data_IF_958342236492
#
_entry.id   IF_958342236492
#
_cell.length_a   1.000
_cell.length_b   1.000
_cell.length_c   1.000
_cell.angle_alpha   90.00
_cell.angle_beta   90.00
_cell.angle_gamma   90.00
#
_symmetry.space_group_name_H-M   'P 1'
#
loop_
_entity.id
_entity.type
_entity.pdbx_description
1 polymer ?
#
# COMPACT_ATOMS: atom_id res chain seq x y z
N UNK A 1 4.30 11.16 -8.15
CA UNK A 1 5.05 11.91 -7.79
C UNK A 1 5.60 11.60 -6.06
N UNK A 2 4.52 11.70 -5.28
CA UNK A 2 4.95 11.66 -3.55
C UNK A 2 5.34 10.22 -3.48
N UNK A 3 5.49 9.22 -3.96
CA UNK A 3 5.87 7.62 -3.33
C UNK A 3 7.21 8.01 -4.68
N UNK A 4 7.00 7.97 -5.85
CA UNK A 4 8.61 7.35 -6.65
C UNK A 4 9.34 8.43 -6.85
N UNK A 5 9.29 10.16 -6.53
CA UNK A 5 10.78 10.89 -6.10
C UNK A 5 11.49 10.34 -4.87
N UNK A 6 11.18 9.72 -3.47
CA UNK A 6 12.17 9.15 -2.81
C UNK A 6 12.86 7.99 -2.88
N UNK A 7 12.24 7.06 -4.32
CA UNK A 7 13.02 5.77 -3.85
C UNK A 7 13.88 6.22 -5.80
N UNK A 8 13.50 7.41 -6.39
CA UNK A 8 13.94 7.96 -7.69
C UNK A 8 15.48 8.47 -7.51
N UNK A 9 15.19 9.31 -6.13
CA UNK A 9 16.14 10.31 -5.73
C UNK A 9 16.58 10.36 -4.25
N UNK A 10 16.87 8.88 -3.72
CA UNK A 10 17.24 8.74 -2.35
C UNK A 10 18.14 10.09 -1.96
N UNK A 11 19.15 10.21 -2.36
CA UNK A 11 20.59 11.16 -2.37
C UNK A 11 20.06 12.72 -1.75
N UNK A 12 18.95 13.03 -2.58
CA UNK A 12 18.64 14.07 -2.52
C UNK A 12 17.68 14.40 -0.92
N UNK A 13 16.82 13.16 -0.98
CA UNK A 13 16.47 13.03 0.66
C UNK A 13 17.16 12.93 1.42
N UNK A 14 18.38 12.04 1.49
CA UNK A 14 18.70 12.58 2.57
C UNK A 14 19.87 13.37 2.66
N UNK A 15 20.36 14.34 1.71
CA UNK A 15 20.93 15.34 1.82
C UNK A 15 19.85 16.97 2.37
N UNK A 16 18.35 16.65 2.08
CA UNK A 16 17.59 17.67 2.61
C UNK A 16 16.80 16.85 4.19
N UNK A 17 17.21 15.53 4.67
CA UNK A 17 16.90 15.09 5.76
C UNK A 17 15.20 14.90 5.74
N UNK A 18 14.60 14.70 4.30
CA UNK A 18 13.52 13.93 4.29
C UNK A 18 13.44 12.75 4.47
N UNK A 19 12.23 11.77 4.58
CA UNK A 19 12.06 10.78 5.09
C UNK A 19 11.10 10.64 4.17
N UNK A 20 11.23 9.48 3.78
CA UNK A 20 10.36 9.08 2.13
C UNK A 20 9.47 8.40 3.13
N UNK A 21 7.84 8.34 2.81
CA UNK A 21 6.98 7.62 3.27
C UNK A 21 7.11 6.39 3.05
N UNK A 22 7.00 5.91 4.24
CA UNK A 22 6.84 4.40 4.34
C UNK A 22 5.78 3.71 4.05
N UNK A 23 4.43 4.01 3.99
CA UNK A 23 3.31 3.69 3.18
C UNK A 23 2.41 4.71 2.92
N UNK A 24 1.41 4.61 1.91
CA UNK A 24 0.38 5.45 1.52
C UNK A 24 -0.97 4.67 2.22
N UNK A 25 -1.97 5.34 2.50
CA UNK A 25 -3.50 5.45 2.36
C UNK A 25 -4.03 5.70 0.94
N UNK A 26 -4.77 5.02 0.42
CA UNK A 26 -5.77 5.47 -0.31
C UNK A 26 -7.14 5.04 0.43
N UNK A 27 -7.93 6.19 0.14
CA UNK A 27 -9.52 6.10 0.77
C UNK A 27 -10.01 6.58 -0.09
N UNK A 28 -11.55 6.65 -0.11
CA UNK A 28 -12.55 6.85 -0.62
C UNK A 28 -13.78 5.85 -0.96
N UNK A 29 -14.86 6.03 -1.81
CA UNK A 29 -15.86 5.04 -2.10
C UNK A 29 -15.31 3.72 -2.94
N UNK A 30 -16.13 2.84 -2.82
CA UNK A 30 -15.53 1.74 -3.18
C UNK A 30 -15.90 1.80 -5.19
N UNK A 31 -15.56 1.15 -5.82
CA UNK A 31 -15.07 1.01 -7.38
C UNK A 31 -14.68 2.23 -7.73
N UNK A 32 -13.79 3.47 -7.26
CA UNK A 32 -13.20 3.85 -7.72
C UNK A 32 -11.62 4.02 -8.17
N UNK A 33 -10.89 2.39 -8.28
CA UNK A 33 -9.85 2.19 -9.29
C UNK A 33 -8.89 2.25 -8.09
N UNK A 34 -8.95 2.19 -6.54
CA UNK A 34 -7.78 2.15 -5.56
C UNK A 34 -6.86 0.95 -5.86
N UNK A 35 -7.30 0.12 -6.30
CA UNK A 35 -6.40 -1.47 -6.37
C UNK A 35 -5.84 -0.95 -7.81
N UNK A 36 -6.39 -0.90 -8.90
CA UNK A 36 -5.66 -0.15 -10.20
C UNK A 36 -4.40 0.94 -10.22
N UNK A 37 -4.85 1.89 -9.14
CA UNK A 37 -3.73 3.13 -8.87
C UNK A 37 -2.81 2.67 -8.31
N UNK A 38 -2.97 1.54 -7.49
CA UNK A 38 -1.55 0.57 -6.51
C UNK A 38 -0.56 -0.23 -7.53
N UNK A 39 -1.58 -1.32 -8.60
CA UNK A 39 -0.58 -1.51 -9.61
C UNK A 39 -0.23 -0.66 -10.71
N UNK A 40 -0.40 0.86 -10.98
CA UNK A 40 0.10 1.83 -11.91
C UNK A 40 1.43 2.20 -11.19
N UNK A 41 1.17 2.37 -10.09
CA UNK A 41 2.50 2.43 -9.20
C UNK A 41 3.22 2.10 -8.89
N UNK A 42 2.91 0.17 -8.97
CA UNK A 42 4.16 -0.76 -8.80
C UNK A 42 4.86 -0.52 -10.69
N UNK A 43 4.14 -0.51 -11.72
CA UNK A 43 4.69 -0.58 -13.22
C UNK A 43 5.63 0.97 -13.39
N UNK A 44 4.91 1.79 -12.69
CA UNK A 44 5.55 3.14 -12.96
C UNK A 44 7.03 3.19 -12.29
N UNK A 45 7.23 3.05 -11.18
CA UNK A 45 8.26 3.02 -10.65
C UNK A 45 9.45 1.60 -10.78
N UNK A 46 8.94 0.79 -11.25
CA UNK A 46 9.55 -0.31 -11.79
C UNK A 46 10.11 0.17 -13.48
N UNK A 47 9.80 0.98 -14.11
CA UNK A 47 9.80 1.77 -15.15
C UNK A 47 11.08 2.66 -14.76
N UNK A 48 10.93 3.34 -14.45
CA UNK A 48 11.68 4.76 -14.04
C UNK A 48 13.06 4.15 -13.15
N UNK A 49 13.34 2.88 -12.21
CA UNK A 49 13.87 2.56 -11.76
C UNK A 49 14.86 1.76 -13.08
N UNK A 50 13.88 1.08 -13.88
CA UNK A 50 14.64 0.33 -15.36
C UNK A 50 15.27 1.33 -15.94
N UNK A 51 15.27 2.16 -16.19
CA UNK A 51 15.76 3.30 -17.29
C UNK A 51 16.35 3.97 -16.43
N UNK A 52 16.25 4.34 -15.48
CA UNK A 52 17.78 4.61 -14.86
C UNK A 52 19.11 3.55 -14.23
N UNK A 53 18.67 2.37 -14.22
CA UNK A 53 19.96 1.54 -14.07
C UNK A 53 20.08 0.54 -15.04
N UNK A 54 19.49 1.11 -16.46
CA UNK A 54 19.72 0.24 -17.61
C UNK A 54 19.55 -1.29 -17.26
N UNK A 55 18.49 -1.92 -16.77
CA UNK A 55 18.03 -2.77 -16.45
C UNK A 55 16.39 -2.91 -16.85
N UNK A 56 16.29 -4.59 -16.89
CA UNK A 56 14.34 -5.00 -17.11
C UNK A 56 13.65 -4.49 -16.24
N UNK A 57 12.39 -4.15 -16.46
CA UNK A 57 11.52 -3.25 -15.93
C UNK A 57 11.04 -4.33 -14.73
N UNK A 58 11.37 -4.75 -13.42
CA UNK A 58 10.57 -5.80 -12.51
C UNK A 58 10.18 -4.86 -11.83
N UNK A 59 8.82 -5.48 -11.67
CA UNK A 59 8.28 -5.64 -9.78
C UNK A 59 7.64 -5.51 -9.51
N UNK A 60 7.66 -6.45 -8.19
CA UNK A 60 6.53 -7.34 -7.40
C UNK A 60 5.30 -6.75 -6.57
N UNK A 61 4.52 -7.07 -6.75
CA UNK A 61 3.14 -6.72 -6.12
C UNK A 61 2.10 -7.82 -5.54
N UNK A 62 2.33 -7.65 -3.96
CA UNK A 62 1.44 -8.43 -3.23
C UNK A 62 0.24 -7.90 -3.21
N UNK A 63 -0.95 -8.59 -3.30
CA UNK A 63 -2.10 -8.22 -3.17
C UNK A 63 -2.82 -8.92 -1.88
N UNK A 64 -2.83 -8.43 -0.82
CA UNK A 64 -3.23 -9.36 0.19
C UNK A 64 -5.16 -7.94 1.04
N UNK A 65 -5.84 -9.02 0.87
CA UNK A 65 -7.27 -8.97 0.71
C UNK A 65 -7.69 -8.85 2.78
N UNK A 66 -7.94 -7.98 3.27
CA UNK A 66 -8.27 -7.99 4.80
C UNK A 66 -9.25 -9.51 4.81
N UNK A 67 -10.19 -9.04 4.35
CA UNK A 67 -10.90 -10.24 4.89
C UNK A 67 -10.39 -11.69 4.74
N UNK A 68 -9.72 -11.98 3.41
CA UNK A 68 -9.15 -13.39 3.21
C UNK A 68 -7.91 -13.15 4.22
N UNK A 69 -7.39 -12.43 4.75
CA UNK A 69 -6.29 -12.14 6.31
C UNK A 69 -6.75 -12.95 7.45
N UNK A 70 -8.23 -12.64 7.43
CA UNK A 70 -8.97 -12.60 9.09
C UNK A 70 -9.40 -14.42 9.03
N UNK A 71 -8.69 -14.35 9.83
CA UNK A 71 -9.09 -16.37 10.07
C UNK A 71 -9.83 -16.84 11.49
N UNK A 72 -10.67 -17.36 11.35
CA UNK A 72 -11.24 -18.32 13.10
C UNK A 72 -10.22 -18.15 14.04
N UNK A 73 -8.99 -18.75 13.96
CA UNK A 73 -8.16 -19.08 14.71
C UNK A 73 -7.03 -18.10 14.80
N UNK A 74 -6.60 -17.86 16.33
CA UNK A 74 -5.92 -16.64 17.08
C UNK A 74 -4.92 -17.47 16.35
N UNK A 75 -4.00 -16.43 16.67
CA UNK A 75 -2.75 -16.39 15.85
C UNK A 75 -2.32 -16.59 14.39
N UNK A 76 -3.19 -16.80 13.55
CA UNK A 76 -2.89 -17.35 12.23
C UNK A 76 -2.71 -15.84 11.22
N UNK A 77 -3.61 -15.07 11.86
CA UNK A 77 -3.87 -13.39 10.99
C UNK A 77 -2.49 -12.89 11.44
N UNK A 78 -2.15 -12.52 12.38
CA UNK A 78 -0.21 -12.34 12.64
C UNK A 78 0.57 -12.76 11.83
N UNK A 79 0.52 -14.37 11.38
CA UNK A 79 1.56 -15.58 11.55
C UNK A 79 1.41 -14.77 9.95
N UNK A 80 0.27 -14.99 9.23
CA UNK A 80 0.18 -14.58 7.90
C UNK A 80 0.67 -13.40 7.34
N UNK A 81 0.67 -12.26 8.38
CA UNK A 81 0.70 -10.20 8.20
C UNK A 81 2.81 -10.76 8.10
N UNK A 82 2.77 -11.63 9.15
CA UNK A 82 5.04 -11.96 9.64
C UNK A 82 5.17 -12.50 8.00
N UNK A 83 4.51 -13.06 7.16
CA UNK A 83 4.99 -14.28 6.00
C UNK A 83 4.89 -13.07 4.71
N UNK A 84 3.65 -12.45 4.55
CA UNK A 84 3.66 -11.12 3.60
C UNK A 84 5.24 -10.36 3.78
N UNK A 85 5.13 -9.96 4.81
CA UNK A 85 6.47 -9.05 5.13
C UNK A 85 7.66 -9.63 5.04
N UNK A 86 7.91 -10.68 5.44
CA UNK A 86 9.09 -11.64 4.93
C UNK A 86 9.11 -11.98 3.19
N UNK A 87 7.88 -12.38 2.69
CA UNK A 87 8.18 -12.70 1.18
C UNK A 87 8.20 -10.99 0.87
N UNK A 88 8.13 -9.83 0.95
CA UNK A 88 8.32 -8.98 0.65
C UNK A 88 9.68 -8.36 0.69
N UNK A 89 10.11 -8.03 1.84
CA UNK A 89 11.76 -8.07 2.17
C UNK A 89 12.87 -9.27 0.87
N UNK A 90 12.17 -10.54 1.15
CA UNK A 90 13.09 -11.71 0.51
C UNK A 90 13.25 -11.33 -0.96
N UNK A 91 11.87 -10.13 -1.48
CA UNK A 91 11.88 -9.92 -3.22
C UNK A 91 12.57 -8.85 -3.46
N UNK A 92 11.92 -7.80 -2.44
CA UNK A 92 12.53 -6.65 -2.47
C UNK A 92 14.77 -6.52 -3.19
N UNK A 93 14.83 -5.64 -4.47
CA UNK A 93 16.43 -5.48 -4.48
C UNK A 93 16.64 -4.06 -4.79
N UNK A 94 17.87 -3.79 -4.69
CA UNK A 94 18.08 -2.47 -5.15
C UNK A 94 17.38 -2.26 -6.96
N UNK A 95 17.03 -2.95 -7.42
CA UNK A 95 16.27 -3.11 -9.21
C UNK A 95 15.30 -3.02 -8.84
N UNK A 96 14.72 -3.84 -7.90
CA UNK A 96 13.22 -4.37 -8.25
C UNK A 96 12.25 -3.99 -6.57
N UNK A 97 11.55 -2.90 -7.48
CA UNK A 97 10.71 -2.83 -5.55
C UNK A 97 9.57 -3.66 -5.39
N UNK A 98 9.10 -3.59 -4.30
CA UNK A 98 8.30 -4.91 -4.12
C UNK A 98 7.03 -3.64 -3.35
N UNK A 99 5.97 -3.93 -4.11
CA UNK A 99 4.70 -3.17 -3.28
C UNK A 99 3.88 -4.37 -2.53
N UNK A 100 3.37 -3.84 -1.22
CA UNK A 100 2.66 -4.42 -0.31
C UNK A 100 0.78 -3.86 -0.50
N UNK A 101 0.60 -4.37 -0.97
CA UNK A 101 -0.91 -3.97 -1.54
C UNK A 101 -2.16 -4.48 -0.37
N UNK A 102 -2.92 -3.69 0.47
CA UNK A 102 -3.62 -4.40 1.73
C UNK A 102 -4.84 -3.39 0.92
N UNK A 103 -6.06 -4.48 0.57
CA UNK A 103 -7.22 -3.95 0.14
C UNK A 103 -8.00 -4.23 1.39
N UNK A 104 -9.34 -3.08 1.65
CA UNK A 104 -10.04 -3.75 2.51
C UNK A 104 -9.54 -3.59 4.42
N UNK A 105 -8.74 -2.49 4.15
CA UNK A 105 -7.64 -2.51 5.59
C UNK A 105 -8.37 -2.09 6.87
N UNK A 106 -9.96 -1.41 6.51
CA UNK A 106 -10.70 -1.07 7.54
C UNK A 106 -11.51 -2.49 8.17
N UNK A 107 -11.12 -4.00 7.59
CA UNK A 107 -11.81 -4.79 7.97
C UNK A 107 -10.70 -5.66 9.21
N UNK A 108 -9.19 -5.12 8.79
CA UNK A 108 -8.67 -5.45 9.38
C UNK A 108 -8.06 -4.95 10.65
N UNK A 109 -7.69 -3.34 10.43
CA UNK A 109 -6.95 -2.72 11.33
C UNK A 109 -8.53 -1.59 12.22
N UNK A 110 -9.01 -2.39 12.74
CA UNK A 110 -10.04 -1.30 13.02
C UNK A 110 -9.84 -0.60 14.76
N UNK A 111 -10.57 0.47 14.74
CA UNK A 111 -10.59 1.00 16.07
C UNK A 111 -11.24 0.08 16.76
N UNK A 112 -10.10 0.23 17.74
CA UNK A 112 -10.54 -0.74 19.66
C UNK A 112 -12.33 0.24 19.97
N UNK A 113 -13.12 -1.51 20.39
CA UNK A 113 -14.24 -1.01 20.83
C UNK A 113 -15.26 -1.12 20.06
N UNK A 114 -15.15 -1.76 18.88
CA UNK A 114 -16.41 -1.90 18.09
C UNK A 114 -16.54 -2.59 18.18
N UNK A 115 -16.65 -4.23 18.66
CA UNK A 115 -17.26 -5.33 18.69
C UNK A 115 -16.76 -6.76 19.77
N UNK A 116 -17.01 -7.67 19.64
CA UNK A 116 -16.91 -8.81 20.34
C UNK A 116 -14.92 -9.12 20.63
N UNK A 117 -14.42 -8.84 19.59
CA UNK A 117 -13.06 -9.69 19.31
C UNK A 117 -12.10 -8.29 20.17
N UNK A 118 -12.05 -8.04 20.99
CA UNK A 118 -11.27 -6.80 20.36
C UNK A 118 -9.69 -7.73 20.84
N UNK A 119 -9.13 -8.47 21.17
CA UNK A 119 -8.40 -8.99 21.71
C UNK A 119 -7.34 -9.71 20.71
N UNK A 120 -7.84 -9.95 19.55
CA UNK A 120 -7.30 -10.64 17.99
C UNK A 120 -6.97 -9.49 17.47
N UNK A 121 -8.13 -8.29 17.72
CA UNK A 121 -8.00 -7.18 16.64
C UNK A 121 -6.40 -6.17 17.29
N UNK A 122 -6.18 -6.28 18.38
CA UNK A 122 -5.72 -5.76 18.91
C UNK A 122 -4.29 -5.79 18.50
N UNK A 123 -3.64 -7.45 18.42
CA UNK A 123 -2.30 -8.43 18.04
C UNK A 123 -2.69 -8.02 16.60
N UNK A 124 -3.18 -7.86 15.78
CA UNK A 124 -3.34 -7.73 14.03
C UNK A 124 -2.69 -6.68 14.09
N UNK A 125 -3.08 -5.61 14.64
CA UNK A 125 -2.90 -3.93 14.49
C UNK A 125 -1.42 -4.22 14.78
N UNK A 126 -1.33 -4.54 16.14
CA UNK A 126 0.25 -4.47 16.83
C UNK A 126 1.41 -4.86 16.21
N UNK A 127 0.83 -6.25 15.46
CA UNK A 127 2.20 -7.17 14.82
C UNK A 127 2.31 -6.20 13.31
N UNK A 128 0.96 -5.68 12.67
CA UNK A 128 1.28 -5.11 11.22
C UNK A 128 2.26 -3.63 11.65
N UNK A 129 2.37 -3.11 13.14
CA UNK A 129 3.02 -1.88 12.85
C UNK A 129 4.46 -2.29 13.02
N UNK A 130 4.45 -3.37 14.02
CA UNK A 130 5.80 -3.75 14.28
C UNK A 130 6.79 -4.04 12.73
N UNK A 131 6.04 -4.90 11.63
CA UNK A 131 6.73 -4.61 10.41
C UNK A 131 6.51 -3.83 9.61
N UNK A 132 5.92 -2.91 10.05
CA UNK A 132 6.43 -1.32 9.45
C UNK A 132 7.24 -0.39 9.73
N UNK A 133 7.31 -0.82 11.39
CA UNK A 133 8.55 -0.29 11.60
C UNK A 133 9.34 -0.87 11.47
N UNK A 134 9.75 -2.05 10.87
CA UNK A 134 11.17 -3.10 10.52
C UNK A 134 11.42 -2.50 9.32
N UNK A 135 10.86 -2.13 8.38
CA UNK A 135 10.92 -1.63 7.27
C UNK A 135 11.89 -0.52 6.90
N UNK A 136 12.27 0.32 8.26
CA UNK A 136 13.25 1.60 7.64
C UNK A 136 14.35 1.24 7.33
N UNK A 137 15.02 0.08 7.43
CA UNK A 137 16.54 -0.31 6.60
C UNK A 137 16.20 -0.43 5.14
N UNK A 138 14.68 -0.85 4.79
CA UNK A 138 14.28 -1.58 3.12
C UNK A 138 13.92 -0.42 2.45
N UNK A 139 14.60 0.00 1.26
CA UNK A 139 14.61 1.33 0.67
C UNK A 139 13.87 0.85 -0.37
N UNK A 140 13.21 -0.39 -0.44
CA UNK A 140 12.71 -1.19 -1.78
C UNK A 140 11.13 -1.21 -1.75
N UNK A 141 10.54 -1.42 -0.10
CA UNK A 141 9.58 -2.07 -0.08
C UNK A 141 8.43 -0.95 0.43
N UNK A 142 7.36 -0.34 -0.48
CA UNK A 142 6.54 0.37 -0.43
C UNK A 142 4.58 -0.73 0.33
N UNK A 143 4.67 -0.18 1.09
CA UNK A 143 3.18 -0.42 1.70
C UNK A 143 1.82 0.73 1.42
N UNK A 144 1.02 0.01 0.46
CA UNK A 144 -0.36 0.72 0.03
C UNK A 144 -1.52 0.22 0.73
N UNK A 145 -2.21 0.91 1.33
CA UNK A 145 -2.90 0.40 2.38
C UNK A 145 -4.23 1.00 1.08
N UNK A 146 -5.67 0.21 0.79
CA UNK A 146 -6.77 0.63 0.48
C UNK A 146 -7.93 0.76 1.48
N UNK A 147 -8.77 1.49 1.51
CA UNK A 147 -9.98 1.40 2.23
C UNK A 147 -11.42 2.18 1.88
N UNK A 148 -12.47 1.45 2.02
CA UNK A 148 -13.70 2.95 1.70
C UNK A 148 -14.10 3.46 2.96
N UNK A 149 -13.64 3.12 4.40
CA UNK A 149 -13.92 3.79 5.68
C UNK A 149 -12.46 4.21 6.46
N UNK A 150 -12.08 4.97 6.24
CA UNK A 150 -10.53 5.70 6.85
C UNK A 150 -11.04 5.51 8.06
N UNK A 151 -12.55 6.16 8.51
CA UNK A 151 -12.79 6.51 9.72
C UNK A 151 -12.65 5.17 10.78
N UNK A 152 -12.41 4.59 10.25
CA UNK A 152 -12.66 2.69 10.93
C UNK A 152 -11.38 2.51 11.09
N UNK A 153 -10.25 2.91 10.65
CA UNK A 153 -8.92 2.42 10.87
C UNK A 153 -7.99 3.40 12.13
N UNK A 154 -7.38 1.95 13.10
CA UNK A 154 -6.82 2.69 13.66
C UNK A 154 -6.06 3.58 13.63
N UNK A 155 -5.79 4.79 14.51
CA UNK A 155 -5.00 5.88 14.08
C UNK A 155 -3.75 5.98 14.55
N UNK A 156 -3.26 4.39 15.33
CA UNK A 156 -1.88 4.06 14.88
C UNK A 156 -1.29 3.97 13.73
N UNK A 157 -1.96 3.07 13.08
CA UNK A 157 -1.27 2.81 11.51
C UNK A 157 -1.58 4.07 10.78
N UNK A 158 -1.91 5.47 11.04
CA UNK A 158 -2.24 6.68 10.23
C UNK A 158 -1.17 7.59 10.57
N UNK A 159 -0.22 7.05 11.66
CA UNK A 159 0.46 8.00 12.02
C UNK A 159 2.03 8.29 11.12
N UNK A 160 2.53 9.45 11.49
CA UNK A 160 4.01 10.20 11.08
C UNK A 160 4.51 8.67 11.31
N UNK A 161 5.38 8.55 9.84
CA UNK A 161 6.47 7.44 9.49
C UNK A 161 5.93 6.09 9.42
N UNK A 162 4.32 5.51 8.91
CA UNK A 162 3.58 4.56 8.68
C UNK A 162 3.11 4.87 7.61
N UNK A 163 1.42 4.65 7.40
CA UNK A 163 1.09 5.31 6.28
C UNK A 163 0.19 7.07 6.37
N UNK A 164 1.09 7.57 6.38
CA UNK A 164 1.05 9.17 6.90
C UNK A 164 0.55 10.09 5.33
N UNK A 165 0.78 9.26 4.01
CA UNK A 165 0.89 9.61 2.83
C UNK A 165 -0.46 8.96 2.59
N UNK A 166 -1.74 10.20 2.93
CA UNK A 166 -3.13 10.05 2.54
C UNK A 166 -3.66 10.51 1.40
N UNK A 167 -3.81 9.56 1.01
CA UNK A 167 -4.64 10.15 -0.58
C UNK A 167 -6.16 10.09 -0.77
N UNK A 168 -7.02 10.98 -1.33
CA UNK A 168 -8.31 10.46 -1.45
C UNK A 168 -8.66 10.58 -2.84
N UNK A 169 -9.53 9.24 -2.99
CA UNK A 169 -9.64 8.58 -4.39
C UNK A 169 -10.84 8.55 -4.67
N UNK A 170 -11.37 9.72 -5.72
CA UNK A 170 -12.83 9.97 -5.65
C UNK A 170 -13.83 9.93 -6.63
N UNK A 171 -14.80 9.52 -6.74
CA UNK A 171 -15.48 9.24 -8.26
C UNK A 171 -15.17 10.11 -9.57
N UNK A 172 -15.09 9.33 -10.45
CA UNK A 172 -14.64 10.42 -11.60
C UNK A 172 -15.77 11.24 -11.82
N UNK A 173 -15.54 13.04 -12.14
CA UNK A 173 -16.15 13.49 -13.12
C UNK A 173 -16.86 13.31 -13.96
N UNK A 174 -17.70 13.83 -15.03
CA UNK A 174 -17.84 13.89 -16.39
C UNK A 174 -16.53 13.43 -17.38
N UNK A 175 -15.90 14.60 -16.42
CA UNK A 175 -14.53 14.57 -18.36
C UNK A 175 -13.32 13.35 -18.12
N UNK A 176 -13.49 13.09 -16.73
CA UNK A 176 -12.40 11.62 -16.30
C UNK A 176 -13.32 10.37 -16.51
N UNK A 177 -14.54 10.35 -16.65
CA UNK A 177 -15.82 9.14 -16.74
C UNK A 177 -15.62 8.73 -18.77
N UNK A 178 -15.30 10.18 -18.87
CA UNK A 178 -15.39 9.96 -20.65
C UNK A 178 -13.73 9.16 -21.39
N UNK A 179 -13.10 10.17 -20.49
CA UNK A 179 -11.80 9.77 -20.35
C UNK A 179 -11.76 8.19 -20.16
N UNK A 180 -12.02 7.59 -19.04
CA UNK A 180 -11.90 6.15 -18.85
C UNK A 180 -12.49 5.35 -19.84
N UNK A 181 -13.87 5.75 -19.80
CA UNK A 181 -14.32 5.09 -21.16
C UNK A 181 -14.06 5.35 -22.84
N UNK A 182 -13.35 6.35 -23.16
CA UNK A 182 -12.60 6.03 -24.15
C UNK A 182 -11.53 5.26 -24.08
N UNK A 183 -11.19 4.79 -22.75
CA UNK A 183 -9.90 3.77 -23.19
C UNK A 183 -10.38 2.44 -23.13
N UNK A 184 -11.73 2.20 -22.76
CA UNK A 184 -12.21 0.81 -22.70
C UNK A 184 -13.07 0.16 -23.65
N UNK A 185 -13.93 1.32 -24.60
CA UNK A 185 -14.53 1.37 -25.39
C UNK A 185 -13.72 1.13 -26.96
N UNK A 186 -13.93 0.26 -27.23
CA UNK A 186 -13.14 0.20 -28.79
C UNK A 186 -14.10 1.43 -29.78
N UNK A 187 -12.79 1.61 -30.42
CA UNK A 187 -13.44 2.53 -31.45
C UNK A 187 -14.12 1.96 -32.81
N UNK A 188 -14.70 0.77 -32.59
CA UNK A 188 -15.73 -0.07 -33.76
C UNK A 188 -17.20 -0.64 -32.79
N UNK A 189 -18.09 0.30 -31.89
CA UNK A 189 -19.15 0.70 -32.15
C UNK A 189 -19.94 1.40 -33.20
#
# INVERSE_FOLDING_TARGET
>A
DGIELPYLYPDEFREHRLRPPKGVLLYGPPGCGKTLIAKAVANSLARSLAARKGVEAQSYFLNIKGPELLNKYVGETESKIREVFKKAREKATDTTPVIVFFDEMDSLFRVRGSGISSDVEITVVAQFLSELDGLESLENVIVIGASNRQDLIDPAVLRPGRLDLKIKVERPDKQAARDIFSKYLLADL
#
